data_IF_894859048579
#
_entry.id   IF_894859048579
#
_cell.length_a   1.000
_cell.length_b   1.000
_cell.length_c   1.000
_cell.angle_alpha   90.00
_cell.angle_beta   90.00
_cell.angle_gamma   90.00
#
_symmetry.space_group_name_H-M   'P 1'
#
loop_
_entity.id
_entity.type
_entity.pdbx_description
1 polymer ?
#
# COMPACT_ATOMS: atom_id res chain seq x y z
N UNK A 1 -18.11 18.82 6.22
CA UNK A 1 -19.02 17.65 6.15
C UNK A 1 -18.11 16.47 5.37
N UNK A 2 -17.52 15.34 5.64
CA UNK A 2 -17.16 14.42 5.09
C UNK A 2 -17.74 14.02 4.13
N UNK A 3 -17.34 14.27 2.55
CA UNK A 3 -17.71 13.96 1.31
C UNK A 3 -16.77 13.04 0.65
N UNK A 4 -15.51 13.00 0.85
CA UNK A 4 -14.37 12.23 0.45
C UNK A 4 -13.71 11.38 1.18
N UNK A 5 -13.06 10.01 0.94
CA UNK A 5 -11.99 9.47 1.82
C UNK A 5 -10.77 9.16 0.18
N UNK A 6 -9.55 9.56 0.75
CA UNK A 6 -8.41 9.52 0.28
C UNK A 6 -7.67 8.40 1.05
N UNK A 7 -7.62 7.15 0.32
CA UNK A 7 -6.53 5.35 1.26
C UNK A 7 -5.35 5.80 0.17
N UNK A 8 -4.49 5.78 1.61
CA UNK A 8 -3.25 4.77 1.03
C UNK A 8 -3.46 3.35 0.29
N UNK A 9 -2.74 2.99 -0.49
CA UNK A 9 -3.00 1.77 -0.70
C UNK A 9 -1.86 0.56 -0.14
N UNK A 10 -0.66 -0.03 0.41
CA UNK A 10 -0.03 -0.45 0.59
C UNK A 10 -0.10 -0.67 2.06
N UNK A 11 -0.06 -1.74 2.84
CA UNK A 11 -0.55 -1.75 4.33
C UNK A 11 -1.77 -0.89 4.75
N UNK A 12 -2.42 -0.45 4.00
CA UNK A 12 -3.76 0.27 4.40
C UNK A 12 -4.87 -0.57 4.25
N UNK A 13 -4.84 -0.82 2.35
CA UNK A 13 -5.89 -2.06 1.82
C UNK A 13 -5.30 -3.14 1.68
N UNK A 14 -4.26 -3.20 1.87
CA UNK A 14 -3.92 -4.79 1.14
C UNK A 14 -2.91 -4.96 2.06
N UNK A 15 -2.40 -6.26 2.69
CA UNK A 15 -1.00 -6.52 3.42
C UNK A 15 0.02 -7.25 2.23
N UNK A 16 0.85 -5.71 2.21
CA UNK A 16 1.32 -5.77 1.00
C UNK A 16 2.60 -6.39 1.49
N UNK A 17 3.17 -6.14 2.66
CA UNK A 17 4.92 -6.30 3.48
C UNK A 17 4.84 -7.87 3.88
N UNK A 18 3.32 -8.75 4.35
CA UNK A 18 3.29 -10.10 4.35
C UNK A 18 3.31 -10.84 2.92
N UNK A 19 2.77 -10.23 1.78
CA UNK A 19 2.70 -10.74 0.29
C UNK A 19 4.38 -10.85 0.03
N UNK A 20 5.10 -9.44 0.07
CA UNK A 20 6.42 -9.31 -0.44
C UNK A 20 7.40 -10.36 0.20
N UNK A 21 7.16 -10.39 1.64
CA UNK A 21 8.17 -11.51 2.06
C UNK A 21 7.75 -13.33 1.96
N UNK A 22 6.72 -13.20 1.47
CA UNK A 22 6.74 -14.53 1.06
C UNK A 22 6.56 -14.61 -0.04
N UNK A 23 6.75 -13.45 -1.25
CA UNK A 23 7.03 -13.79 -2.48
C UNK A 23 8.44 -13.76 -2.45
N UNK A 24 9.13 -13.09 -1.55
CA UNK A 24 10.99 -12.94 -2.13
C UNK A 24 11.47 -14.55 -1.09
N UNK A 25 10.58 -15.03 -0.75
CA UNK A 25 11.33 -16.51 0.12
C UNK A 25 10.96 -17.80 -0.37
N UNK A 26 9.30 -16.99 -1.62
CA UNK A 26 9.32 -18.40 -2.60
C UNK A 26 10.52 -18.07 -3.92
N UNK A 27 10.46 -16.65 -3.91
CA UNK A 27 11.50 -16.66 -5.27
C UNK A 27 13.34 -17.19 -4.64
N UNK A 28 13.69 -17.22 -3.65
CA UNK A 28 14.96 -17.52 -2.97
C UNK A 28 14.97 -19.25 -3.26
N UNK A 29 13.70 -19.70 -2.92
CA UNK A 29 13.84 -21.27 -2.86
C UNK A 29 13.81 -21.65 -3.92
N UNK A 30 13.24 -21.05 -4.69
CA UNK A 30 12.91 -21.31 -6.50
C UNK A 30 14.45 -21.37 -7.13
N UNK A 31 15.20 -20.16 -6.31
CA UNK A 31 16.64 -20.54 -6.96
C UNK A 31 17.92 -21.53 -6.82
N UNK A 32 17.31 -21.79 -5.34
CA UNK A 32 17.90 -22.85 -4.11
C UNK A 32 18.02 -23.94 -5.65
N UNK A 33 16.52 -24.48 -5.37
CA UNK A 33 16.14 -25.89 -6.69
C UNK A 33 16.66 -25.42 -7.73
N UNK A 34 16.83 -24.39 -7.98
CA UNK A 34 17.23 -24.58 -9.70
C UNK A 34 19.43 -24.68 -9.32
N UNK A 35 19.50 -24.38 -8.48
CA UNK A 35 20.88 -25.08 -8.33
C UNK A 35 22.22 -23.60 -8.01
N UNK A 36 21.01 -22.86 -7.24
CA UNK A 36 22.41 -21.64 -6.39
C UNK A 36 23.23 -22.41 -5.56
N UNK A 37 23.95 -21.95 -5.58
CA UNK A 37 25.30 -22.64 -4.62
C UNK A 37 25.23 -21.40 -3.42
N UNK A 38 24.55 -20.69 -2.98
CA UNK A 38 24.45 -19.76 -1.73
C UNK A 38 23.51 -19.95 -0.89
N UNK A 39 23.99 -19.36 0.54
CA UNK A 39 23.18 -20.00 1.91
C UNK A 39 22.28 -18.96 1.66
N UNK A 40 20.72 -19.87 2.06
CA UNK A 40 19.51 -18.56 2.04
C UNK A 40 19.18 -17.56 2.42
N UNK A 41 20.50 -17.52 3.58
CA UNK A 41 20.23 -16.38 4.61
C UNK A 41 20.79 -14.91 4.17
N UNK A 42 21.71 -15.38 3.35
CA UNK A 42 22.54 -14.68 2.68
C UNK A 42 22.42 -13.81 1.48
N UNK A 43 21.34 -14.77 1.01
CA UNK A 43 20.61 -14.52 -0.37
C UNK A 43 19.52 -13.66 0.18
N UNK A 44 18.83 -14.15 1.19
CA UNK A 44 18.04 -13.00 1.85
C UNK A 44 18.30 -11.58 2.45
N UNK A 45 19.98 -11.74 3.14
CA UNK A 45 20.45 -10.32 3.64
C UNK A 45 20.58 -9.47 2.10
N UNK A 46 20.98 -10.16 0.98
CA UNK A 46 21.30 -9.22 -0.18
C UNK A 46 19.97 -8.51 -0.91
N UNK A 47 19.46 -9.44 -0.83
CA UNK A 47 17.75 -8.84 -1.77
C UNK A 47 17.41 -7.61 -0.40
N UNK A 48 17.54 -7.64 0.37
CA UNK A 48 16.69 -7.24 1.57
C UNK A 48 17.68 -5.66 1.31
N UNK A 49 18.93 -5.65 1.13
CA UNK A 49 20.29 -4.55 0.81
C UNK A 49 19.84 -4.06 -0.52
N UNK A 50 19.44 -4.60 -1.49
CA UNK A 50 19.14 -3.94 -2.55
C UNK A 50 17.81 -3.08 -1.70
N UNK A 51 16.80 -3.66 -2.19
CA UNK A 51 15.30 -2.65 -1.73
C UNK A 51 15.71 -1.98 -0.63
N UNK A 52 16.40 -1.51 -0.04
CA UNK A 52 16.99 -0.70 1.39
C UNK A 52 17.56 0.59 0.27
N UNK A 53 18.41 -0.17 -1.10
CA UNK A 53 19.30 1.29 -1.82
C UNK A 53 18.04 1.61 -2.98
N UNK A 54 17.69 0.41 -3.42
CA UNK A 54 16.45 0.76 -4.99
C UNK A 54 15.08 1.16 -4.42
N UNK A 55 14.54 0.97 -3.06
CA UNK A 55 13.21 0.77 -3.30
C UNK A 55 12.76 -0.48 -3.14
N UNK A 56 11.61 -0.65 -2.61
CA UNK A 56 10.81 -2.17 -2.47
C UNK A 56 9.86 -2.29 -3.93
N UNK A 57 9.91 -1.17 -4.60
CA UNK A 57 9.54 -1.62 -6.21
C UNK A 57 10.36 -1.60 -6.91
N UNK A 58 11.70 -2.05 -6.62
CA UNK A 58 12.38 -2.25 -7.49
C UNK A 58 12.57 -3.83 -8.48
N UNK A 59 12.17 -3.57 -9.72
CA UNK A 59 11.94 -4.66 -10.04
C UNK A 59 12.79 -6.32 -10.78
N UNK A 60 14.63 -5.37 -11.02
CA UNK A 60 15.12 -6.22 -11.24
C UNK A 60 16.20 -6.85 -9.76
N UNK A 61 15.50 -7.11 -8.76
CA UNK A 61 16.41 -7.70 -7.39
C UNK A 61 17.09 -8.58 -8.10
N UNK A 62 16.21 -9.42 -8.56
CA UNK A 62 17.46 -11.13 -8.50
C UNK A 62 18.27 -10.67 -9.65
N UNK A 63 18.15 -10.36 -10.61
CA UNK A 63 19.54 -10.42 -11.41
C UNK A 63 20.60 -9.44 -10.80
N UNK A 64 20.42 -7.65 -9.69
CA UNK A 64 21.76 -7.68 -8.84
C UNK A 64 22.04 -8.77 -8.24
N UNK A 65 21.30 -9.29 -7.10
CA UNK A 65 21.81 -10.00 -6.25
C UNK A 65 22.30 -10.90 -6.90
N UNK A 66 22.34 -12.05 -8.27
CA UNK A 66 22.71 -12.80 -8.59
C UNK A 66 24.46 -12.37 -9.43
N UNK A 67 24.27 -10.72 -10.31
CA UNK A 67 25.30 -10.15 -10.65
C UNK A 67 26.38 -10.23 -9.27
N UNK A 68 26.41 -10.37 -8.27
CA UNK A 68 27.51 -10.29 -7.56
C UNK A 68 28.08 -11.23 -7.38
N UNK A 69 27.74 -12.40 -7.83
CA UNK A 69 28.40 -13.87 -7.77
C UNK A 69 29.11 -14.14 -9.00
N UNK A 70 29.11 -13.34 -10.35
CA UNK A 70 29.47 -13.62 -11.18
C UNK A 70 28.79 -13.53 -12.51
N UNK A 71 28.61 -14.15 -13.72
CA UNK A 71 27.76 -14.40 -14.79
C UNK A 71 26.29 -14.99 -14.14
N UNK A 72 25.49 -14.24 -14.58
CA UNK A 72 23.79 -15.13 -14.39
C UNK A 72 23.38 -16.20 -14.92
N UNK A 73 23.36 -17.32 -14.21
CA UNK A 73 22.36 -18.04 -15.16
C UNK A 73 20.95 -17.90 -15.58
N UNK A 74 20.73 -17.92 -16.45
CA UNK A 74 19.17 -17.93 -16.55
C UNK A 74 18.18 -18.67 -16.16
N UNK A 75 18.36 -19.89 -15.87
CA UNK A 75 17.76 -20.91 -15.40
C UNK A 75 17.21 -20.33 -14.05
N UNK A 76 18.67 -20.27 -13.21
CA UNK A 76 18.41 -19.85 -11.85
C UNK A 76 17.68 -18.48 -11.53
N UNK A 77 18.00 -17.43 -12.53
CA UNK A 77 17.23 -16.01 -12.65
C UNK A 77 15.55 -16.36 -12.81
N UNK A 78 15.57 -17.27 -13.93
CA UNK A 78 14.12 -17.46 -14.44
C UNK A 78 13.56 -17.95 -13.32
N UNK A 79 13.75 -19.04 -12.63
CA UNK A 79 13.20 -20.16 -11.36
C UNK A 79 12.52 -18.83 -10.80
N UNK A 80 13.46 -18.52 -10.01
CA UNK A 80 13.38 -17.15 -9.09
C UNK A 80 12.04 -16.47 -9.36
N UNK A 81 12.47 -15.62 -10.58
CA UNK A 81 11.50 -14.90 -10.86
C UNK A 81 9.61 -15.52 -11.07
N UNK A 82 9.72 -16.54 -11.53
CA UNK A 82 8.35 -18.08 -11.68
C UNK A 82 7.91 -17.62 -10.31
N UNK A 83 8.94 -18.02 -9.08
CA UNK A 83 8.10 -18.74 -7.95
C UNK A 83 7.80 -17.41 -7.43
N UNK A 84 8.64 -16.28 -7.25
CA UNK A 84 8.19 -14.97 -7.02
C UNK A 84 6.86 -14.84 -7.35
N UNK A 85 6.71 -14.49 -8.61
CA UNK A 85 5.72 -14.24 -9.24
C UNK A 85 4.19 -14.81 -8.31
N UNK A 86 4.46 -16.53 -8.75
CA UNK A 86 3.46 -17.53 -8.02
C UNK A 86 3.14 -16.87 -6.73
N UNK A 87 3.90 -17.16 -6.08
CA UNK A 87 3.80 -16.48 -4.59
C UNK A 87 3.19 -15.27 -4.51
N UNK A 88 3.96 -14.08 -4.92
CA UNK A 88 3.09 -12.96 -5.06
C UNK A 88 1.42 -12.84 -5.74
N UNK A 89 1.00 -13.19 -6.47
CA UNK A 89 -0.42 -13.52 -6.62
C UNK A 89 -1.38 -14.22 -6.09
N UNK A 90 -0.61 -15.27 -5.06
CA UNK A 90 -1.11 -16.19 -4.24
C UNK A 90 -1.42 -15.84 -2.77
N UNK A 91 -0.31 -14.55 -2.68
CA UNK A 91 -0.72 -14.04 -1.47
C UNK A 91 -0.69 -12.44 -1.13
N UNK A 92 -1.20 -12.37 -2.19
CA UNK A 92 -1.95 -10.83 -2.22
C UNK A 92 -3.20 -10.89 -1.70
N UNK A 93 -3.58 -10.46 -0.57
CA UNK A 93 -4.87 -10.07 0.25
C UNK A 93 -5.31 -8.85 0.48
N UNK A 94 -6.65 -8.65 0.73
CA UNK A 94 -6.90 -7.28 1.79
C UNK A 94 -6.87 -7.94 3.15
N UNK A 95 -6.33 -6.60 3.92
CA UNK A 95 -7.05 -6.56 5.23
C UNK A 95 -8.42 -6.81 5.52
N UNK A 96 -8.68 -7.70 6.76
CA UNK A 96 -10.37 -7.63 6.90
C UNK A 96 -10.62 -6.90 6.86
N UNK A 97 -12.29 -7.09 6.65
CA UNK A 97 -13.16 -6.07 5.98
C UNK A 97 -13.18 -4.96 5.60
N UNK A 98 -11.85 -4.50 4.81
CA UNK A 98 -11.60 -3.60 3.68
C UNK A 98 -12.91 -3.65 3.09
N UNK A 99 -12.95 -4.58 1.80
CA UNK A 99 -14.34 -4.83 0.50
C UNK A 99 -15.33 -4.19 1.51
N UNK A 100 -15.87 -4.85 2.64
CA UNK A 100 -17.21 -4.38 3.25
C UNK A 100 -17.04 -2.78 3.35
N UNK A 101 -15.91 -2.52 4.36
CA UNK A 101 -15.62 -0.95 4.49
C UNK A 101 -16.19 -0.47 3.07
N UNK A 102 -15.32 -0.23 2.11
CA UNK A 102 -15.46 0.56 1.19
C UNK A 102 -16.73 0.20 0.31
N UNK A 103 -17.21 -0.32 0.52
CA UNK A 103 -18.56 -0.71 -0.24
C UNK A 103 -19.77 0.03 0.97
N UNK A 104 -19.37 0.23 1.54
CA UNK A 104 -20.42 0.96 2.86
C UNK A 104 -20.01 2.33 2.86
N UNK A 105 -18.97 2.40 2.70
CA UNK A 105 -18.66 4.11 2.05
C UNK A 105 -19.80 4.64 1.09
N UNK A 106 -19.01 3.61 -0.10
CA UNK A 106 -20.28 4.14 -1.53
C UNK A 106 -21.44 4.09 -1.27
N UNK A 107 -22.06 3.61 -0.66
CA UNK A 107 -23.46 2.99 -0.09
C UNK A 107 -23.98 4.51 0.31
N UNK A 108 -23.07 4.81 1.32
CA UNK A 108 -23.36 6.57 1.93
C UNK A 108 -23.09 7.75 1.57
N UNK A 109 -22.54 7.54 0.17
CA UNK A 109 -22.64 8.66 -0.82
C UNK A 109 -20.84 9.25 -0.85
N UNK A 110 -20.22 8.97 -0.09
CA UNK A 110 -18.58 9.17 -0.36
C UNK A 110 -17.66 8.91 -1.37
N UNK A 111 -17.28 9.53 -1.93
CA UNK A 111 -16.46 9.52 -2.94
C UNK A 111 -14.92 8.87 -2.45
N UNK A 112 -14.66 8.01 -3.03
CA UNK A 112 -13.01 7.25 -2.98
C UNK A 112 -12.12 7.71 -3.61
N UNK A 113 -11.02 7.81 -3.77
CA UNK A 113 -9.74 7.61 -4.27
C UNK A 113 -8.78 7.10 -3.19
N UNK A 114 -7.86 6.67 -4.41
CA UNK A 114 -6.29 6.32 -3.79
C UNK A 114 -5.31 6.96 -4.00
N UNK A 115 -4.63 7.49 -3.30
CA UNK A 115 -3.00 8.11 -3.66
C UNK A 115 -1.95 7.14 -2.53
N UNK A 116 -1.56 6.85 -3.99
CA UNK A 116 0.09 5.53 -3.59
C UNK A 116 1.32 6.19 -4.11
N UNK A 117 2.14 5.89 -3.54
CA UNK A 117 3.68 6.08 -3.85
C UNK A 117 4.45 4.54 -4.84
N UNK A 118 3.18 3.91 -5.22
CA UNK A 118 3.85 2.58 -6.19
C UNK A 118 3.26 3.19 -7.63
N UNK A 119 4.57 2.82 -8.48
CA UNK A 119 4.10 2.87 -9.63
C UNK A 119 3.15 2.45 -10.37
N UNK A 120 2.38 3.55 -11.06
CA UNK A 120 1.16 2.91 -11.94
C UNK A 120 0.67 2.06 -12.07
N UNK A 121 1.40 1.54 -12.93
CA UNK A 121 1.43 -0.11 -13.10
C UNK A 121 1.07 -0.98 -12.16
N UNK A 122 1.63 -0.89 -11.17
CA UNK A 122 1.51 -1.96 -9.98
C UNK A 122 1.04 -1.91 -8.90
N UNK A 123 0.42 -0.55 -9.23
CA UNK A 123 -0.71 0.11 -8.30
C UNK A 123 -2.37 -0.73 -8.43
N UNK A 124 -2.30 -0.75 -10.20
CA UNK A 124 -3.53 -0.98 -10.64
C UNK A 124 -3.91 -2.72 -11.00
N UNK A 125 -2.05 -2.97 -11.19
CA UNK A 125 -1.85 -4.94 -10.93
C UNK A 125 -2.45 -4.92 -9.38
N UNK A 126 -2.68 -4.36 -8.10
CA UNK A 126 -2.93 -4.93 -6.79
C UNK A 126 -4.67 -4.58 -6.60
N UNK A 127 -4.84 -3.22 -7.38
CA UNK A 127 -6.28 -3.24 -7.40
C UNK A 127 -6.87 -3.62 -7.82
N UNK A 128 -6.95 -4.39 -9.77
CA UNK A 128 -7.16 -5.37 -10.18
C UNK A 128 -7.45 -6.70 -9.48
N UNK A 129 -6.15 -7.21 -9.07
CA UNK A 129 -5.91 -8.50 -8.62
C UNK A 129 -6.94 -8.56 -7.18
N UNK A 130 -7.37 -7.32 -6.63
CA UNK A 130 -8.11 -7.64 -5.43
C UNK A 130 -9.50 -7.12 -5.80
N UNK A 131 -10.10 -6.94 -7.09
CA UNK A 131 -11.26 -6.59 -7.59
C UNK A 131 -11.76 -5.19 -6.88
N UNK A 132 -10.83 -4.64 -6.85
CA UNK A 132 -11.34 -2.75 -5.90
C UNK A 132 -11.11 -2.11 -6.65
N UNK A 133 -10.21 -2.45 -8.22
CA UNK A 133 -10.27 -1.27 -9.28
C UNK A 133 -11.57 -0.37 -9.63
N UNK A 134 -12.84 -0.63 -9.52
CA UNK A 134 -13.87 -0.36 -9.98
C UNK A 134 -14.59 0.83 -8.59
N UNK A 135 -14.31 0.59 -7.25
CA UNK A 135 -14.54 1.10 -6.24
C UNK A 135 -13.95 2.50 -5.86
N UNK A 136 -12.99 2.96 -6.13
CA UNK A 136 -12.67 3.93 -6.71
C UNK A 136 -12.30 5.22 -7.96
N UNK A 137 -13.20 6.19 -7.48
CA UNK A 137 -13.41 7.22 -8.64
C UNK A 137 -12.34 7.44 -8.93
N UNK A 138 -11.07 7.93 -8.27
CA UNK A 138 -9.53 8.18 -8.86
C UNK A 138 -8.24 7.06 -8.10
N UNK A 139 -7.42 7.25 -8.78
CA UNK A 139 -5.91 7.02 -8.48
C UNK A 139 -5.08 7.47 -8.95
N UNK A 140 -4.06 7.83 -7.52
CA UNK A 140 -3.35 8.87 -8.11
C UNK A 140 -2.13 8.12 -7.49
N UNK A 141 -0.80 8.41 -8.67
CA UNK A 141 0.53 7.16 -7.89
C UNK A 141 1.50 8.40 -8.81
N UNK A 142 2.92 7.64 -8.33
CA UNK A 142 3.86 8.33 -8.60
C UNK A 142 4.01 9.48 -9.49
N UNK A 143 3.77 8.79 -10.89
CA UNK A 143 3.78 9.13 -11.93
C UNK A 143 2.85 10.38 -12.56
N UNK A 144 1.58 10.08 -11.66
CA UNK A 144 0.59 11.64 -11.62
C UNK A 144 1.11 13.15 -11.19
N UNK A 145 1.80 12.93 -10.41
CA UNK A 145 2.62 14.40 -9.93
C UNK A 145 4.38 14.21 -9.76
N UNK A 146 4.90 13.33 -9.91
CA UNK A 146 6.40 13.19 -10.08
C UNK A 146 7.09 13.08 -8.69
N UNK A 147 5.92 13.35 -7.95
CA UNK A 147 6.38 13.31 -6.42
C UNK A 147 5.75 11.99 -5.47
N UNK A 148 6.77 11.82 -4.26
CA UNK A 148 6.12 11.23 -3.17
C UNK A 148 5.69 11.42 -1.88
N UNK A 149 4.64 10.64 -1.11
CA UNK A 149 4.03 11.46 0.02
C UNK A 149 5.30 11.42 1.26
N UNK A 150 5.83 12.00 1.87
CA UNK A 150 5.02 13.12 2.25
C UNK A 150 4.48 14.60 1.61
N UNK A 151 5.25 14.90 0.11
CA UNK A 151 5.31 15.63 -0.03
C UNK A 151 3.37 16.13 -0.43
N UNK A 152 2.93 17.35 -0.41
CA UNK A 152 1.72 17.69 -0.83
C UNK A 152 1.09 17.65 -1.83
N UNK A 153 2.00 17.52 -2.76
CA UNK A 153 0.90 17.68 -4.16
C UNK A 153 0.27 16.47 -4.86
N UNK A 154 0.67 14.68 -4.54
CA UNK A 154 -0.52 13.51 -4.39
C UNK A 154 -1.17 13.92 -3.91
N UNK A 155 -1.42 14.03 -2.86
CA UNK A 155 -2.90 14.72 -1.86
C UNK A 155 -3.45 15.79 -2.33
N UNK A 156 -3.16 17.27 -2.92
CA UNK A 156 -3.35 18.13 -3.53
C UNK A 156 -4.13 17.53 -5.18
N UNK A 157 -3.66 16.99 -6.12
CA UNK A 157 -4.24 16.28 -6.52
C UNK A 157 -5.24 15.44 -6.31
N UNK A 158 -5.73 14.53 -5.75
CA UNK A 158 -6.61 13.63 -5.15
C UNK A 158 -7.58 15.02 -4.70
N UNK A 159 -7.40 15.88 -3.99
CA UNK A 159 -8.42 16.64 -3.81
C UNK A 159 -9.05 17.69 -5.30
N UNK A 160 -8.41 17.71 -6.09
CA UNK A 160 -8.69 18.42 -7.06
C UNK A 160 -9.22 17.80 -7.83
N UNK A 161 -9.16 16.44 -8.04
CA UNK A 161 -10.17 15.54 -8.80
C UNK A 161 -11.59 14.58 -8.21
N UNK A 162 -11.33 14.87 -7.14
CA UNK A 162 -12.60 14.50 -6.25
C UNK A 162 -13.56 15.62 -5.96
N UNK A 163 -12.97 16.90 -6.71
CA UNK A 163 -14.00 18.41 -6.45
C UNK A 163 -14.06 18.70 -5.20
N UNK A 164 -13.41 18.58 -4.26
CA UNK A 164 -13.50 18.37 -2.39
C UNK A 164 -12.25 19.46 -2.00
N UNK A 165 -13.18 20.22 -0.98
CA UNK A 165 -12.27 20.78 0.01
C UNK A 165 -11.29 19.71 0.95
N UNK A 166 -10.03 20.24 1.41
CA UNK A 166 -9.55 19.40 2.42
C UNK A 166 -10.47 19.28 3.50
N UNK A 167 -10.88 20.06 4.00
CA UNK A 167 -11.53 19.94 5.41
C UNK A 167 -12.96 19.33 4.80
N UNK A 168 -13.41 18.56 3.91
CA UNK A 168 -14.18 17.87 2.98
C UNK A 168 -14.01 16.25 3.25
N UNK A 169 -12.66 16.18 3.53
CA UNK A 169 -11.88 14.60 2.48
C UNK A 169 -11.36 14.33 4.56
N UNK A 170 -10.97 13.19 4.45
CA UNK A 170 -10.05 12.67 5.78
C UNK A 170 -8.75 11.34 4.54
N UNK A 171 -7.74 11.35 5.18
CA UNK A 171 -7.02 10.62 4.81
C UNK A 171 -6.50 9.27 5.68
N UNK A 172 -6.98 8.16 4.74
CA UNK A 172 -6.36 7.14 5.70
C UNK A 172 -5.13 6.47 5.14
N UNK A 173 -4.44 6.03 6.30
CA UNK A 173 -3.04 5.62 6.02
C UNK A 173 -2.29 4.77 7.07
N UNK A 174 -1.37 4.19 6.70
CA UNK A 174 -0.32 2.78 7.74
C UNK A 174 0.63 3.71 8.45
N UNK A 175 1.59 4.96 7.55
CA UNK A 175 2.71 5.38 7.35
C UNK A 175 2.03 6.87 8.09
N UNK A 176 3.00 7.13 9.45
CA UNK A 176 2.85 8.45 10.19
C UNK A 176 3.55 9.14 9.17
N UNK A 177 4.84 9.16 8.89
CA UNK A 177 5.64 10.43 8.39
C UNK A 177 5.11 10.69 6.53
N UNK A 178 4.46 9.76 6.49
CA UNK A 178 3.93 10.07 5.15
C UNK A 178 2.84 10.41 4.26
N UNK A 179 1.91 9.46 5.41
CA UNK A 179 0.54 10.01 4.94
C UNK A 179 -0.50 10.89 5.80
N UNK A 180 0.21 10.44 7.40
CA UNK A 180 -0.52 12.05 8.47
C UNK A 180 0.53 12.73 7.68
N UNK A 181 1.38 13.32 8.39
CA UNK A 181 2.48 14.22 8.06
C UNK A 181 2.21 15.10 6.75
N UNK A 182 1.90 14.16 5.31
CA UNK A 182 1.25 14.91 3.63
C UNK A 182 0.28 15.50 4.10
N UNK A 183 -0.87 14.64 4.42
CA UNK A 183 -2.12 15.12 4.52
C UNK A 183 -2.56 16.05 5.49
N UNK A 184 -1.39 16.47 6.24
CA UNK A 184 -2.24 17.77 7.62
C UNK A 184 -1.70 19.06 6.88
N UNK A 185 -0.83 19.08 6.07
CA UNK A 185 0.13 20.08 5.15
C UNK A 185 -1.44 21.10 4.65
N UNK A 186 -2.00 20.09 4.29
CA UNK A 186 -3.11 20.74 3.41
C UNK A 186 -4.51 20.91 4.69
N UNK A 187 -4.65 20.50 5.68
CA UNK A 187 -5.36 20.56 6.61
C UNK A 187 -6.41 19.70 5.97
N UNK A 188 -5.92 17.95 5.66
CA UNK A 188 -7.05 17.09 5.34
C UNK A 188 -6.80 16.52 6.99
N UNK A 189 -8.14 16.14 7.46
CA UNK A 189 -8.07 15.03 8.46
C UNK A 189 -7.71 13.86 8.39
N UNK A 190 -6.64 13.21 9.14
CA UNK A 190 -5.75 11.97 9.12
C UNK A 190 -6.56 10.81 10.17
N UNK A 191 -6.77 9.61 9.52
CA UNK A 191 -6.71 8.38 10.41
C UNK A 191 -5.78 7.19 10.26
N UNK A 192 -5.28 7.30 11.16
CA UNK A 192 -3.96 5.97 10.88
C UNK A 192 -4.62 4.79 11.29
N UNK A 193 -3.81 3.83 10.37
CA UNK A 193 -4.38 2.43 10.09
C UNK A 193 -3.50 2.09 10.93
N UNK A 194 -3.50 1.25 12.12
CA UNK A 194 -2.62 0.44 13.42
C UNK A 194 -2.87 -0.50 13.11
N UNK A 195 -3.13 -1.11 12.43
CA UNK A 195 -3.30 -2.60 11.90
C UNK A 195 -2.44 -2.89 10.97
N UNK A 196 -1.98 -2.08 9.86
CA UNK A 196 -0.89 -2.20 8.96
C UNK A 196 -0.13 -1.40 8.64
N UNK A 197 0.45 -0.80 10.45
CA UNK A 197 1.46 -0.44 10.91
C UNK A 197 3.03 -1.05 10.67
N UNK A 198 3.51 -1.51 10.02
CA UNK A 198 5.14 -2.13 9.65
C UNK A 198 6.72 -1.51 10.90
N UNK A 199 6.24 -0.20 11.25
CA UNK A 199 7.08 0.87 11.82
C UNK A 199 7.23 0.62 13.31
N UNK A 200 6.44 0.57 14.14
CA UNK A 200 6.08 0.64 15.28
C UNK A 200 5.34 1.57 15.65
N UNK A 201 5.02 2.21 15.04
CA UNK A 201 4.70 3.72 15.37
C UNK A 201 4.08 4.03 16.71
N UNK A 202 4.74 4.88 17.49
CA UNK A 202 4.18 4.92 19.29
C UNK A 202 3.37 5.97 18.77
N UNK A 203 3.38 7.20 18.31
CA UNK A 203 2.61 8.64 17.91
C UNK A 203 2.74 8.71 16.54
N UNK A 204 1.46 8.34 16.30
CA UNK A 204 0.89 8.75 14.53
C UNK A 204 1.36 10.37 14.33
N UNK A 205 0.60 11.37 15.34
CA UNK A 205 0.48 12.58 15.03
C UNK A 205 -0.88 12.68 14.34
N UNK A 206 -2.17 11.97 13.96
CA UNK A 206 -3.41 11.80 13.50
C UNK A 206 -4.16 11.91 14.13
N UNK A 207 -5.37 12.35 13.80
CA UNK A 207 -7.10 12.84 14.27
C UNK A 207 -7.41 11.43 14.80
N UNK A 208 -7.58 10.72 14.47
CA UNK A 208 -7.88 9.08 14.57
C UNK A 208 -6.83 7.95 14.52
N UNK A 209 -6.96 7.00 14.74
CA UNK A 209 -6.55 5.46 14.91
C UNK A 209 -7.88 4.67 14.67
N UNK A 210 -6.95 3.91 13.58
CA UNK A 210 -7.91 2.55 13.28
C UNK A 210 -7.17 1.07 13.50
N UNK A 211 -7.70 0.17 15.02
CA UNK A 211 -7.51 -1.00 15.55
C UNK A 211 -8.14 -1.79 13.61
N UNK A 212 -9.02 -1.34 13.26
CA UNK A 212 -9.60 -2.48 11.95
C UNK A 212 -10.57 -1.06 11.42
N UNK A 213 -10.35 -1.28 9.69
CA UNK A 213 -10.86 -0.03 8.73
C UNK A 213 -12.15 -0.23 8.98
N UNK A 214 -12.83 -0.89 9.22
CA UNK A 214 -14.58 -1.23 9.69
C UNK A 214 -14.50 0.46 10.75
N UNK A 215 -13.93 0.23 11.82
CA UNK A 215 -13.89 1.31 12.29
C UNK A 215 -14.12 2.72 11.92
N UNK A 216 -13.65 2.83 10.08
CA UNK A 216 -13.67 4.15 10.04
C UNK A 216 -15.27 4.99 9.87
N UNK A 217 -15.91 3.76 9.55
CA UNK A 217 -17.43 4.03 9.31
C UNK A 217 -18.14 4.95 10.61
N UNK A 218 -17.67 4.05 11.72
CA UNK A 218 -18.08 5.09 12.72
C UNK A 218 -17.72 6.88 12.95
N UNK A 219 -16.21 6.92 12.70
CA UNK A 219 -15.51 8.01 12.12
C UNK A 219 -16.46 8.99 11.30
N UNK A 220 -17.09 8.02 10.20
CA UNK A 220 -17.48 9.18 9.61
C UNK A 220 -18.94 9.66 10.03
N UNK A 221 -19.17 8.61 10.36
CA UNK A 221 -20.90 8.93 10.66
C UNK A 221 -20.80 9.62 11.53
N UNK A 222 -20.39 10.08 12.82
CA UNK A 222 -19.45 10.99 14.09
C UNK A 222 -19.71 12.31 13.52
N UNK A 223 -18.39 12.58 12.62
CA UNK A 223 -18.34 13.60 11.51
C UNK A 223 -19.20 14.26 10.57
N UNK A 224 -20.31 13.49 10.28
CA UNK A 224 -21.30 14.20 9.55
C UNK A 224 -22.72 13.77 10.42
N UNK A 225 -22.23 14.26 11.39
CA UNK A 225 -23.59 14.63 12.47
C UNK A 225 -24.61 13.35 12.63
N UNK A 226 -24.43 11.81 12.02
CA UNK A 226 -25.15 11.00 12.18
C UNK A 226 -24.87 10.28 13.84
N UNK A 227 -26.08 10.18 14.05
CA UNK A 227 -26.21 9.00 15.58
C UNK A 227 -25.57 7.58 15.23
N UNK A 228 -24.85 6.98 15.88
CA UNK A 228 -24.48 6.18 15.63
C UNK A 228 -25.99 5.24 15.82
N UNK A 229 -26.56 4.39 14.84
CA UNK A 229 -27.52 3.39 15.65
C UNK A 229 -26.77 2.30 16.30
N UNK A 230 -27.12 2.17 17.13
CA UNK A 230 -26.95 1.19 18.18
C UNK A 230 -27.00 0.01 17.58
N UNK A 231 -25.99 -1.03 17.60
CA UNK A 231 -26.69 -2.27 17.19
C UNK A 231 -27.48 -3.07 17.93
#
# INVERSE_FOLDING_TARGET
MIRAIIFDLDNTLTDFMRMKEAAIESGIDGMLDAGLAVAKDEIRRRIWEVYRREGIEYQQVFDRVLEADGAIDPKILAAGIVAYRRARASTLVLYPHVQFTLLELVKRGLSLAVVSDAPRAQAWLRLASLSLHNLFDHVVTFEDTGKRKPSPEPFQKALDLLGVGAGDALMVGDWAERDMVGASQLGIRTVFARYGDTFGTQDSGADFELADIMDLLAIVDRLNGGKAKPR
#
